data_IF_286279519873
#
_entry.id   IF_286279519873
#
_cell.length_a   1.000
_cell.length_b   1.000
_cell.length_c   1.000
_cell.angle_alpha   90.00
_cell.angle_beta   90.00
_cell.angle_gamma   90.00
#
_symmetry.space_group_name_H-M   'P 1'
#
loop_
_entity.id
_entity.type
_entity.pdbx_description
1 polymer ?
#
# COMPACT_ATOMS: atom_id res chain seq x y z
N UNK A 1 3.40 -44.22 20.32
CA UNK A 1 2.46 -43.44 20.72
C UNK A 1 3.19 -42.66 21.62
N UNK A 2 3.27 -41.41 21.75
CA UNK A 2 3.58 -40.31 22.21
C UNK A 2 2.57 -39.90 23.18
N UNK A 3 2.47 -40.02 24.13
CA UNK A 3 1.44 -39.07 25.31
C UNK A 3 1.85 -37.94 25.59
N UNK A 4 0.86 -36.74 25.17
CA UNK A 4 0.82 -35.56 25.31
C UNK A 4 0.49 -35.45 26.49
N UNK A 5 1.30 -35.39 27.58
CA UNK A 5 1.61 -34.75 28.25
C UNK A 5 1.11 -33.31 29.03
N UNK A 6 -0.18 -33.51 28.76
CA UNK A 6 -0.99 -32.26 29.26
C UNK A 6 -0.01 -31.34 30.30
N UNK A 7 0.50 -30.75 30.26
CA UNK A 7 1.34 -29.21 31.27
C UNK A 7 0.05 -29.13 31.70
N UNK A 8 -0.07 -28.90 32.90
CA UNK A 8 -1.06 -28.50 34.29
C UNK A 8 -0.47 -27.25 33.88
N UNK A 9 -1.54 -26.20 33.59
CA UNK A 9 -1.52 -24.82 33.55
C UNK A 9 -1.62 -23.97 35.59
N UNK A 10 -0.32 -23.78 35.87
CA UNK A 10 -0.16 -22.93 37.26
C UNK A 10 -1.09 -22.23 37.34
N UNK A 11 -1.10 -21.62 38.72
CA UNK A 11 -2.22 -20.20 38.57
C UNK A 11 -1.66 -18.90 38.03
N UNK A 12 -0.38 -19.05 37.98
CA UNK A 12 0.78 -17.87 37.58
C UNK A 12 0.47 -18.02 36.01
N UNK A 13 0.86 -18.98 34.91
CA UNK A 13 0.46 -19.03 33.63
C UNK A 13 -0.97 -18.60 33.76
N UNK A 14 -2.28 -19.14 34.17
CA UNK A 14 -3.70 -18.48 34.52
C UNK A 14 -3.85 -17.14 33.82
N UNK A 15 -3.23 -16.72 35.34
CA UNK A 15 -3.21 -15.12 35.64
C UNK A 15 -2.45 -14.13 34.13
N UNK A 16 -0.85 -14.54 33.81
CA UNK A 16 -0.91 -14.56 32.25
C UNK A 16 -1.48 -14.44 31.31
N UNK A 17 -1.96 -15.64 31.34
CA UNK A 17 -2.81 -15.69 29.82
C UNK A 17 -4.04 -14.69 30.10
N UNK A 18 -4.98 -14.67 31.41
CA UNK A 18 -6.01 -13.46 31.41
C UNK A 18 -4.89 -12.14 31.17
N UNK A 19 -4.29 -12.30 31.37
CA UNK A 19 -3.89 -10.43 31.53
C UNK A 19 -3.55 -10.06 29.80
N UNK A 20 -2.67 -11.28 28.96
CA UNK A 20 -2.46 -11.05 27.98
C UNK A 20 -3.49 -11.04 27.19
N UNK A 21 -4.65 -11.70 27.11
CA UNK A 21 -5.96 -11.77 26.66
C UNK A 21 -6.58 -10.34 26.80
N UNK A 22 -6.37 -9.59 28.08
CA UNK A 22 -7.14 -8.47 28.81
C UNK A 22 -6.61 -7.62 27.62
N UNK A 23 -5.01 -7.44 27.65
CA UNK A 23 -4.25 -6.81 27.07
C UNK A 23 -4.59 -6.73 25.08
N UNK A 24 -4.71 -7.70 24.97
CA UNK A 24 -5.02 -7.88 23.61
C UNK A 24 -6.54 -7.02 23.23
N UNK A 25 -7.54 -7.92 24.00
CA UNK A 25 -9.08 -7.13 23.30
C UNK A 25 -8.64 -6.18 23.49
N UNK A 26 -8.17 -5.43 24.71
CA UNK A 26 -8.28 -3.77 24.91
C UNK A 26 -7.63 -3.13 23.62
N UNK A 27 -6.35 -3.60 23.32
CA UNK A 27 -5.76 -3.34 22.06
C UNK A 27 -6.60 -3.44 20.15
N UNK A 28 -7.28 -4.51 20.56
CA UNK A 28 -8.55 -4.90 19.11
C UNK A 28 -9.73 -3.56 19.08
N UNK A 29 -10.06 -3.42 20.64
CA UNK A 29 -11.21 -2.15 21.04
C UNK A 29 -10.54 -1.12 20.55
N UNK A 30 -9.60 -0.55 20.95
CA UNK A 30 -8.99 0.63 20.56
C UNK A 30 -8.66 1.07 19.00
N UNK A 31 -8.18 -0.13 18.49
CA UNK A 31 -8.32 0.09 17.22
C UNK A 31 -9.67 -0.22 16.03
N UNK A 32 -10.44 -0.65 16.58
CA UNK A 32 -11.74 -1.39 15.70
C UNK A 32 -12.80 -0.39 16.02
N UNK A 33 -12.66 0.45 17.17
CA UNK A 33 -13.21 1.83 17.42
C UNK A 33 -13.49 2.68 16.37
N UNK A 34 -12.34 3.51 15.75
CA UNK A 34 -11.92 4.03 14.83
C UNK A 34 -12.74 3.68 13.38
N UNK A 35 -12.55 2.31 13.42
CA UNK A 35 -13.15 1.71 12.12
C UNK A 35 -14.32 1.75 11.92
N UNK A 36 -15.10 1.08 13.36
CA UNK A 36 -16.85 0.82 13.18
C UNK A 36 -17.18 2.83 13.37
N UNK A 37 -16.91 3.55 13.72
CA UNK A 37 -17.14 5.07 14.11
C UNK A 37 -17.13 5.22 12.51
N UNK A 38 -15.98 5.46 11.74
CA UNK A 38 -15.99 5.73 10.01
C UNK A 38 -17.03 5.22 9.11
N UNK A 39 -17.38 3.84 9.63
CA UNK A 39 -17.97 3.13 8.88
C UNK A 39 -19.93 3.26 9.40
N UNK A 40 -20.08 3.53 10.67
CA UNK A 40 -21.45 4.20 11.20
C UNK A 40 -21.35 5.29 10.93
N UNK A 41 -20.04 6.67 10.50
CA UNK A 41 -20.39 7.68 10.16
C UNK A 41 -20.76 7.54 8.68
N UNK A 42 -20.72 7.09 8.19
CA UNK A 42 -20.60 6.71 6.46
C UNK A 42 -22.14 6.51 5.68
N UNK A 43 -23.09 5.85 7.16
CA UNK A 43 -24.50 5.56 6.73
C UNK A 43 -25.12 6.29 7.66
N UNK A 44 -24.85 7.19 8.32
CA UNK A 44 -25.38 8.44 9.18
C UNK A 44 -26.20 9.77 8.20
N UNK A 45 -26.75 10.02 9.04
CA UNK A 45 -27.18 11.64 8.36
C UNK A 45 -26.36 12.62 9.01
N UNK A 46 -25.73 13.93 8.04
CA UNK A 46 -24.91 15.07 8.40
C UNK A 46 -25.25 15.74 9.73
N UNK A 47 -26.53 15.50 10.05
CA UNK A 47 -27.12 16.58 11.07
C UNK A 47 -26.95 15.70 12.30
N UNK A 48 -26.79 14.43 12.38
CA UNK A 48 -26.87 13.35 13.49
C UNK A 48 -24.87 13.74 13.32
N UNK A 49 -24.10 13.63 13.04
CA UNK A 49 -22.67 13.94 12.65
C UNK A 49 -22.62 14.56 13.30
N UNK A 50 -22.89 16.20 12.40
CA UNK A 50 -22.61 17.49 13.07
C UNK A 50 -23.13 17.76 14.72
N UNK A 51 -24.18 17.12 14.98
CA UNK A 51 -24.59 17.33 16.74
C UNK A 51 -23.67 16.22 17.28
N UNK A 52 -22.88 15.21 16.71
CA UNK A 52 -21.93 14.54 17.90
C UNK A 52 -22.74 12.93 18.18
N UNK A 53 -24.31 13.21 17.79
CA UNK A 53 -25.04 11.88 17.95
C UNK A 53 -24.48 10.40 17.55
N UNK A 54 -23.46 10.17 16.49
CA UNK A 54 -22.89 8.84 15.94
C UNK A 54 -21.75 8.46 17.14
N UNK A 55 -21.82 7.08 17.43
CA UNK A 55 -20.48 6.46 17.91
C UNK A 55 -20.44 4.81 17.28
N UNK A 56 -20.95 4.01 17.35
CA UNK A 56 -20.52 2.97 17.18
C UNK A 56 -21.91 2.47 16.02
N UNK A 57 -23.29 2.86 16.16
CA UNK A 57 -24.02 2.78 14.93
C UNK A 57 -24.70 3.69 14.22
N UNK A 58 -24.99 3.77 13.49
CA UNK A 58 -25.91 4.63 12.37
C UNK A 58 -26.82 5.50 12.29
N UNK A 59 -26.63 6.77 12.84
CA UNK A 59 -28.40 7.57 13.13
C UNK A 59 -28.93 8.38 11.93
N UNK A 60 -30.17 8.00 12.06
CA UNK A 60 -30.71 8.24 11.29
C UNK A 60 -30.45 8.01 9.81
N UNK A 61 -29.99 6.68 9.42
CA UNK A 61 -29.51 6.18 8.46
C UNK A 61 -30.27 6.55 7.21
N UNK A 62 -28.72 6.82 6.09
CA UNK A 62 -29.01 7.09 5.03
C UNK A 62 -28.02 6.92 3.87
N UNK A 63 -28.07 6.99 2.67
CA UNK A 63 -27.30 6.40 1.76
C UNK A 63 -27.05 7.81 0.76
N UNK A 64 -27.42 9.25 1.19
CA UNK A 64 -26.99 10.02 0.74
C UNK A 64 -25.67 10.38 0.32
N UNK A 65 -24.91 9.81 1.33
CA UNK A 65 -23.34 10.38 1.07
C UNK A 65 -22.56 9.17 -0.12
N UNK A 66 -23.07 8.14 0.32
CA UNK A 66 -22.62 7.30 -1.37
C UNK A 66 -23.10 7.78 -2.56
N UNK A 67 -24.70 7.92 -2.36
CA UNK A 67 -25.31 8.96 -3.68
C UNK A 67 -24.31 10.05 -4.47
N UNK A 68 -23.68 10.93 -3.58
CA UNK A 68 -22.98 11.97 -3.81
C UNK A 68 -21.90 11.92 -4.11
N UNK A 69 -20.59 11.01 -3.81
CA UNK A 69 -19.92 10.11 -3.86
C UNK A 69 -19.93 9.77 -5.48
N UNK A 70 -20.49 8.61 -5.70
CA UNK A 70 -21.40 8.33 -6.80
C UNK A 70 -21.82 9.60 -8.15
N UNK A 71 -22.29 10.26 -7.83
CA UNK A 71 -22.53 11.97 -9.19
C UNK A 71 -21.29 12.55 -9.38
N UNK A 72 -20.21 12.03 -8.46
CA UNK A 72 -19.17 13.57 -8.81
C UNK A 72 -17.91 13.03 -9.59
N UNK A 73 -17.93 13.29 -10.70
CA UNK A 73 -17.17 13.16 -12.03
C UNK A 73 -15.91 12.79 -11.65
N UNK A 74 -15.42 13.43 -10.88
CA UNK A 74 -14.51 13.89 -10.12
C UNK A 74 -13.32 12.68 -8.89
N UNK A 75 -14.37 12.11 -8.60
CA UNK A 75 -14.15 11.05 -8.02
C UNK A 75 -13.69 9.49 -8.61
N UNK A 76 -14.72 9.56 -9.74
CA UNK A 76 -14.18 8.67 -10.81
C UNK A 76 -13.17 8.50 -11.48
N UNK A 77 -12.58 9.80 -11.96
CA UNK A 77 -11.31 10.46 -12.10
C UNK A 77 -10.49 9.84 -11.64
N UNK A 78 -10.74 10.64 -9.99
CA UNK A 78 -9.66 10.22 -9.09
C UNK A 78 -9.35 8.95 -9.58
N UNK A 79 -10.60 7.85 -9.25
CA UNK A 79 -10.68 6.51 -8.74
C UNK A 79 -9.81 6.01 -10.10
N UNK A 80 -9.79 6.14 -10.99
CA UNK A 80 -9.17 5.69 -12.36
C UNK A 80 -8.27 5.84 -12.78
N UNK A 81 -7.55 7.02 -12.07
CA UNK A 81 -5.83 7.30 -11.92
C UNK A 81 -5.27 6.77 -10.99
N UNK A 82 -6.25 6.33 -9.58
CA UNK A 82 -5.33 5.69 -8.61
C UNK A 82 -4.99 4.18 -9.19
N UNK A 83 -6.49 3.88 -10.21
CA UNK A 83 -5.96 2.65 -10.47
C UNK A 83 -4.81 2.15 -11.65
N UNK A 84 -4.69 3.37 -12.16
CA UNK A 84 -3.91 3.69 -13.29
C UNK A 84 -2.07 3.46 -12.94
N UNK A 85 -2.20 4.43 -11.59
CA UNK A 85 -0.81 4.95 -11.26
C UNK A 85 -0.29 3.30 -10.24
N UNK A 86 -1.09 2.27 -9.51
CA UNK A 86 -1.14 1.54 -8.61
C UNK A 86 -1.25 0.47 -10.02
N UNK A 87 -1.42 0.05 -11.19
CA UNK A 87 -1.37 -1.14 -11.89
C UNK A 87 0.23 -0.72 -12.32
N UNK A 88 -0.12 0.47 -13.40
CA UNK A 88 1.48 0.89 -14.38
C UNK A 88 3.10 1.00 -13.22
N UNK A 89 2.78 1.58 -12.61
CA UNK A 89 3.13 2.01 -11.39
C UNK A 89 4.05 0.32 -10.49
N UNK A 90 3.01 -0.60 -10.33
CA UNK A 90 3.32 -1.60 -9.40
C UNK A 90 4.34 -2.64 -10.54
N UNK A 91 3.56 -2.29 -12.08
CA UNK A 91 4.82 -3.13 -12.56
C UNK A 91 5.98 -2.85 -13.40
N UNK A 92 5.91 -1.55 -13.51
CA UNK A 92 7.10 -0.82 -13.72
C UNK A 92 8.39 -0.96 -12.65
N UNK A 93 7.98 -0.77 -11.39
CA UNK A 93 8.80 -0.79 -10.11
C UNK A 93 9.11 -2.73 -10.06
N UNK A 94 8.10 -3.42 -10.40
CA UNK A 94 8.26 -5.12 -10.35
C UNK A 94 9.58 -5.32 -11.30
N UNK A 95 9.69 -5.13 -12.08
CA UNK A 95 10.17 -4.97 -13.55
C UNK A 95 11.55 -4.68 -13.30
N UNK A 96 11.48 -3.39 -12.61
CA UNK A 96 12.93 -2.50 -12.76
C UNK A 96 13.52 -3.44 -11.14
N UNK A 97 12.62 -3.53 -10.08
CA UNK A 97 13.28 -4.72 -8.83
C UNK A 97 13.77 -5.96 -9.47
N UNK A 98 13.33 -6.38 -10.23
CA UNK A 98 13.42 -7.83 -10.73
C UNK A 98 15.11 -7.41 -11.28
N UNK A 99 15.00 -6.76 -12.52
CA UNK A 99 16.42 -6.49 -13.17
C UNK A 99 17.51 -6.00 -12.67
N UNK A 100 17.29 -5.12 -11.00
CA UNK A 100 18.01 -5.13 -9.78
C UNK A 100 18.38 -6.53 -8.79
N UNK A 101 17.40 -6.81 -8.20
CA UNK A 101 17.53 -7.89 -7.12
C UNK A 101 18.61 -8.81 -7.76
N UNK A 102 18.02 -9.65 -9.03
CA UNK A 102 18.75 -10.65 -9.50
C UNK A 102 20.01 -10.71 -10.33
N UNK A 103 20.76 -10.16 -10.58
CA UNK A 103 22.30 -9.77 -10.94
C UNK A 103 23.29 -9.82 -9.44
N UNK A 104 22.10 -8.63 -8.21
CA UNK A 104 22.82 -8.56 -7.39
C UNK A 104 22.73 -9.62 -6.49
N UNK A 105 22.02 -10.60 -6.57
CA UNK A 105 21.61 -11.91 -5.79
C UNK A 105 23.07 -13.08 -6.27
N UNK A 106 23.85 -12.73 -7.31
CA UNK A 106 24.04 -13.40 -7.95
C UNK A 106 25.94 -13.84 -7.12
N UNK A 107 26.71 -14.67 -7.27
CA UNK A 107 28.22 -14.49 -6.78
C UNK A 107 29.12 -14.31 -7.65
N UNK A 108 28.73 -14.48 -8.83
CA UNK A 108 29.88 -14.43 -10.40
C UNK A 108 29.44 -12.77 -10.49
N UNK A 109 28.69 -12.17 -9.98
CA UNK A 109 28.64 -10.90 -10.34
C UNK A 109 30.03 -9.90 -9.71
N UNK A 110 30.90 -9.35 -10.67
CA UNK A 110 32.28 -8.63 -10.43
C UNK A 110 31.10 -7.14 -9.82
N UNK A 111 31.82 -6.95 -8.60
CA UNK A 111 31.32 -5.83 -8.41
C UNK A 111 30.61 -5.33 -7.69
N UNK A 112 29.80 -6.71 -7.67
CA UNK A 112 27.87 -6.42 -6.77
C UNK A 112 27.89 -6.31 -5.80
N UNK A 113 29.00 -6.27 -4.87
CA UNK A 113 29.01 -6.02 -3.02
C UNK A 113 29.35 -4.33 -3.13
N UNK A 114 29.84 -3.72 -4.30
CA UNK A 114 30.19 -2.47 -4.03
C UNK A 114 29.16 -1.74 -4.49
N UNK A 115 27.72 -2.47 -5.63
CA UNK A 115 26.91 -2.21 -5.82
C UNK A 115 25.82 -1.66 -4.87
N UNK A 116 25.76 -3.07 -4.09
CA UNK A 116 25.00 -3.30 -3.13
C UNK A 116 25.15 -2.29 -1.89
N UNK A 117 26.64 -2.05 -1.52
CA UNK A 117 26.73 -0.81 -0.51
C UNK A 117 26.53 0.38 -1.37
N UNK A 118 26.24 0.72 -2.14
CA UNK A 118 25.36 1.63 -3.03
C UNK A 118 23.98 2.03 -2.70
N UNK A 119 23.54 1.08 -2.86
CA UNK A 119 22.30 0.76 -2.64
C UNK A 119 22.08 0.91 -1.01
N UNK A 120 22.71 0.33 -0.24
CA UNK A 120 22.42 0.35 0.90
C UNK A 120 22.74 1.99 1.36
N UNK A 121 23.67 2.68 0.88
CA UNK A 121 23.98 3.79 1.50
C UNK A 121 22.73 4.66 1.35
N UNK A 122 22.05 4.78 0.05
CA UNK A 122 20.48 5.32 -0.60
C UNK A 122 19.59 5.19 0.40
N UNK A 123 19.33 3.85 0.92
CA UNK A 123 18.63 4.41 2.28
C UNK A 123 18.52 4.64 3.61
N UNK A 124 19.63 5.05 3.75
CA UNK A 124 20.33 6.67 4.79
C UNK A 124 20.33 7.71 4.60
N UNK A 125 21.11 7.78 2.79
CA UNK A 125 21.55 8.96 2.51
C UNK A 125 20.06 9.54 1.30
N UNK A 126 19.40 10.42 1.60
CA UNK A 126 18.56 11.02 0.77
C UNK A 126 18.73 11.96 0.20
N UNK A 127 18.55 12.79 -1.15
CA UNK A 127 18.96 14.21 -1.38
C UNK A 127 17.93 15.09 -0.93
N UNK A 128 17.04 14.40 -0.76
CA UNK A 128 15.39 15.26 0.30
C UNK A 128 14.70 15.71 -0.51
N UNK A 129 13.46 16.24 -0.10
CA UNK A 129 12.38 16.82 -0.84
C UNK A 129 12.98 18.15 -2.19
N UNK A 130 13.43 19.03 -1.77
CA UNK A 130 13.99 20.08 -2.70
C UNK A 130 15.03 19.68 -3.70
N UNK A 131 15.63 19.16 -3.78
CA UNK A 131 16.49 18.15 -4.65
C UNK A 131 15.53 17.30 -5.82
N UNK A 132 15.00 16.48 -5.73
CA UNK A 132 13.95 15.80 -5.72
C UNK A 132 12.83 16.36 -7.02
N UNK A 133 12.27 17.58 -6.20
CA UNK A 133 11.34 18.26 -7.13
C UNK A 133 12.27 19.09 -8.06
N UNK A 134 13.52 19.94 -7.76
CA UNK A 134 14.15 20.33 -8.99
C UNK A 134 14.70 19.03 -9.90
N UNK A 135 14.78 18.15 -10.15
CA UNK A 135 15.41 17.36 -10.87
C UNK A 135 14.00 16.75 -11.47
N UNK A 136 12.53 16.62 -10.84
CA UNK A 136 11.68 16.37 -11.82
C UNK A 136 11.28 17.62 -12.62
N UNK A 137 10.96 18.70 -12.07
CA UNK A 137 11.43 19.92 -13.16
C UNK A 137 12.06 19.96 -14.26
N UNK A 138 13.49 19.78 -13.99
CA UNK A 138 14.35 20.06 -15.07
C UNK A 138 14.40 18.82 -16.01
N UNK A 139 13.39 17.41 -15.50
CA UNK A 139 13.75 17.02 -16.30
C UNK A 139 12.39 16.96 -17.26
N UNK A 140 11.48 18.22 -17.05
CA UNK A 140 10.04 18.51 -17.85
C UNK A 140 9.05 17.51 -17.35
N UNK A 141 9.33 16.74 -15.87
CA UNK A 141 7.73 15.91 -15.69
C UNK A 141 6.72 16.31 -14.79
N UNK A 142 7.20 18.03 -14.43
CA UNK A 142 5.93 18.22 -13.80
C UNK A 142 4.52 18.37 -14.59
N UNK A 143 3.68 18.30 -13.56
CA UNK A 143 2.13 17.98 -14.27
C UNK A 143 1.85 16.78 -15.40
N UNK A 144 2.70 15.49 -15.22
CA UNK A 144 2.65 15.18 -15.98
C UNK A 144 2.09 13.47 -15.12
N UNK A 145 1.59 12.55 -15.80
CA UNK A 145 1.53 11.14 -14.88
C UNK A 145 2.71 10.51 -14.97
N UNK A 146 3.86 10.65 -15.61
CA UNK A 146 5.38 9.87 -15.51
C UNK A 146 6.03 10.80 -13.85
N UNK A 147 5.59 11.88 -13.52
CA UNK A 147 6.13 12.87 -12.54
C UNK A 147 5.44 11.63 -10.87
N UNK A 148 4.93 10.84 -11.11
CA UNK A 148 4.42 9.68 -10.18
C UNK A 148 5.54 8.68 -10.17
N UNK A 149 5.48 8.17 -11.19
CA UNK A 149 5.99 6.58 -11.58
C UNK A 149 7.59 6.32 -11.94
N UNK A 150 8.16 7.74 -12.40
CA UNK A 150 9.46 7.69 -12.09
C UNK A 150 10.49 7.65 -11.22
N UNK A 151 10.32 9.04 -10.90
CA UNK A 151 11.20 9.17 -9.45
C UNK A 151 11.25 8.19 -8.28
N UNK A 152 10.09 7.17 -7.67
CA UNK A 152 9.67 5.99 -7.26
C UNK A 152 9.60 5.30 -7.84
N UNK A 153 10.12 4.87 -9.01
CA UNK A 153 10.50 3.65 -9.71
C UNK A 153 11.14 2.15 -9.22
N UNK A 154 12.17 2.92 -8.30
CA UNK A 154 12.93 1.46 -7.45
C UNK A 154 12.97 1.63 -5.90
N UNK A 155 12.40 1.11 -5.48
CA UNK A 155 12.31 1.20 -3.89
C UNK A 155 13.81 0.17 -3.12
N UNK A 156 14.38 0.83 -2.67
CA UNK A 156 15.79 0.32 -2.89
C UNK A 156 15.71 -1.14 -1.11
N UNK A 157 14.96 -1.13 -0.80
CA UNK A 157 14.52 -1.68 0.30
C UNK A 157 13.53 -3.06 0.14
N UNK A 158 12.83 -2.79 -1.13
CA UNK A 158 12.53 -3.59 -1.84
C UNK A 158 13.30 -4.36 -2.77
N UNK A 159 14.28 -4.32 -3.45
CA UNK A 159 15.60 -4.55 -4.28
C UNK A 159 16.43 -5.48 -2.85
N UNK A 160 16.60 -4.58 -2.14
CA UNK A 160 17.23 -5.60 -0.53
C UNK A 160 16.63 -7.31 -0.71
N UNK A 161 14.96 -6.81 -0.14
CA UNK A 161 14.46 -8.14 0.41
C UNK A 161 14.58 -9.24 -0.99
N UNK A 162 13.86 -8.82 -2.34
CA UNK A 162 13.80 -9.29 -2.81
C UNK A 162 15.32 -10.17 -3.41
N UNK A 163 16.64 -9.76 -3.46
CA UNK A 163 18.14 -9.91 -3.43
C UNK A 163 18.00 -11.09 -2.61
N UNK A 164 17.95 -10.26 -1.14
CA UNK A 164 17.93 -11.95 -0.08
C UNK A 164 17.38 -12.79 0.32
N UNK A 165 15.92 -12.79 -0.67
CA UNK A 165 15.56 -14.28 -0.93
C UNK A 165 15.95 -14.78 -2.12
N UNK A 166 16.62 -14.30 -3.11
CA UNK A 166 16.98 -15.31 -4.54
C UNK A 166 18.36 -15.67 -3.57
N UNK A 167 19.08 -14.87 -2.95
CA UNK A 167 20.49 -15.52 -2.11
C UNK A 167 19.80 -17.19 -1.25
N UNK A 168 19.01 -16.82 -0.79
CA UNK A 168 18.78 -18.23 0.61
C UNK A 168 17.60 -18.97 -0.27
N UNK A 169 16.74 -18.86 -1.19
CA UNK A 169 15.89 -19.87 -2.05
C UNK A 169 16.10 -20.22 -2.98
N UNK A 170 17.31 -19.98 -3.93
CA UNK A 170 17.95 -20.13 -5.25
C UNK A 170 19.00 -20.81 -5.05
N UNK A 171 19.51 -22.26 -5.29
CA UNK A 171 21.17 -22.89 -4.86
C UNK A 171 21.54 -22.59 -5.63
N UNK A 172 23.06 -22.60 -6.04
CA UNK A 172 23.25 -22.18 -6.99
C UNK A 172 23.91 -23.45 -8.06
N UNK A 173 23.37 -24.64 -7.51
CA UNK A 173 23.69 -25.83 -8.16
C UNK A 173 22.62 -25.53 -8.92
N UNK A 174 21.64 -25.28 -8.84
CA UNK A 174 20.44 -25.01 -9.98
C UNK A 174 21.05 -24.29 -11.07
N UNK A 175 21.77 -22.87 -11.11
CA UNK A 175 22.38 -22.12 -12.09
C UNK A 175 23.21 -23.13 -12.93
N UNK A 176 23.78 -23.77 -12.15
CA UNK A 176 25.00 -24.33 -12.59
C UNK A 176 25.01 -25.57 -13.72
N UNK A 177 23.80 -25.85 -13.28
CA UNK A 177 22.82 -27.38 -14.28
C UNK A 177 22.21 -26.59 -15.73
N UNK A 178 21.85 -25.56 -15.11
CA UNK A 178 20.98 -24.68 -15.83
C UNK A 178 21.87 -24.21 -17.21
N UNK A 179 23.42 -23.62 -16.21
CA UNK A 179 24.56 -23.21 -17.72
C UNK A 179 24.85 -24.62 -18.37
N UNK A 180 24.79 -25.81 -17.78
CA UNK A 180 25.49 -26.98 -18.76
C UNK A 180 24.65 -27.23 -19.42
N UNK A 181 22.99 -26.89 -19.23
CA UNK A 181 21.80 -27.08 -20.27
C UNK A 181 22.17 -26.05 -21.73
N UNK A 182 22.74 -25.25 -21.39
CA UNK A 182 22.93 -23.94 -22.51
C UNK A 182 21.91 -23.00 -22.25
N UNK A 183 21.44 -22.82 -21.02
CA UNK A 183 20.45 -21.85 -20.48
C UNK A 183 21.11 -20.28 -20.15
N UNK A 184 20.76 -18.90 -21.00
CA UNK A 184 20.85 -18.05 -20.67
C UNK A 184 20.28 -17.25 -19.68
N UNK A 185 21.23 -16.51 -19.12
CA UNK A 185 20.75 -15.94 -17.60
C UNK A 185 19.01 -15.40 -17.67
N UNK A 186 18.63 -14.74 -18.81
CA UNK A 186 17.49 -13.96 -18.80
C UNK A 186 16.25 -15.35 -19.31
N UNK A 187 16.69 -16.21 -20.01
CA UNK A 187 15.66 -17.95 -19.33
C UNK A 187 16.05 -18.22 -18.45
N UNK A 188 16.84 -18.09 -17.43
CA UNK A 188 17.08 -18.77 -16.26
C UNK A 188 16.42 -18.31 -15.13
N UNK A 189 16.03 -16.39 -15.25
CA UNK A 189 15.27 -15.56 -14.38
C UNK A 189 14.35 -15.70 -14.83
N UNK A 190 13.34 -15.79 -16.02
CA UNK A 190 11.74 -16.09 -16.58
C UNK A 190 11.59 -17.43 -16.17
N UNK A 191 12.21 -18.33 -16.40
CA UNK A 191 11.68 -19.88 -16.60
C UNK A 191 11.72 -20.77 -14.99
N UNK A 192 12.93 -20.27 -14.58
CA UNK A 192 13.21 -20.56 -13.04
C UNK A 192 13.27 -19.66 -11.99
N UNK A 193 13.55 -18.48 -11.50
CA UNK A 193 13.71 -18.32 -11.08
C UNK A 193 12.62 -17.55 -10.33
N UNK A 194 12.13 -16.66 -11.10
CA UNK A 194 10.56 -16.11 -11.25
C UNK A 194 9.18 -16.79 -10.54
N UNK A 195 9.23 -18.15 -11.15
CA UNK A 195 8.30 -19.30 -11.16
C UNK A 195 8.70 -19.74 -9.27
N UNK A 196 9.91 -19.89 -8.76
CA UNK A 196 10.31 -20.32 -8.04
C UNK A 196 9.85 -19.16 -6.64
N UNK A 197 9.99 -17.88 -7.32
CA UNK A 197 9.73 -16.82 -6.12
C UNK A 197 8.65 -16.16 -6.14
N UNK A 198 7.13 -17.19 -6.58
CA UNK A 198 5.87 -16.20 -6.27
C UNK A 198 5.64 -16.21 -4.79
N UNK A 199 6.24 -16.47 -3.65
CA UNK A 199 5.49 -15.73 -2.59
C UNK A 199 6.80 -14.21 -2.72
N UNK A 200 8.04 -14.61 -2.64
CA UNK A 200 8.57 -13.01 -2.51
C UNK A 200 7.81 -11.52 -3.54
N UNK A 201 7.65 -12.19 -4.71
CA UNK A 201 7.07 -10.94 -5.97
C UNK A 201 5.65 -10.71 -5.50
N UNK A 202 4.52 -11.42 -4.82
CA UNK A 202 3.79 -11.44 -4.27
C UNK A 202 3.70 -10.26 -2.89
N UNK A 203 4.65 -10.45 -2.18
CA UNK A 203 5.37 -9.36 -1.51
C UNK A 203 5.58 -8.35 -1.45
N UNK A 204 6.01 -8.20 -2.07
CA UNK A 204 6.99 -6.39 -2.98
C UNK A 204 5.93 -5.87 -4.03
N UNK A 205 4.76 -6.81 -4.79
CA UNK A 205 3.67 -6.41 -5.61
C UNK A 205 3.07 -5.70 -4.58
N UNK A 206 2.21 -6.60 -3.40
CA UNK A 206 1.81 -5.83 -2.84
C UNK A 206 2.30 -4.22 -2.08
N UNK A 207 3.54 -4.24 -1.64
CA UNK A 207 4.04 -3.26 -1.45
C UNK A 207 3.93 -2.26 -2.23
N UNK A 208 4.40 -2.17 -3.42
CA UNK A 208 4.49 -1.11 -4.74
C UNK A 208 2.61 -0.85 -4.83
N UNK A 209 1.69 -1.77 -4.92
CA UNK A 209 0.49 -1.05 -4.84
C UNK A 209 -0.17 -0.35 -3.83
N UNK A 210 0.32 -1.17 -2.96
CA UNK A 210 -0.25 -0.06 -1.46
C UNK A 210 0.21 1.04 -1.56
N UNK A 211 1.54 1.42 -2.13
CA UNK A 211 2.37 2.88 -1.94
C UNK A 211 1.71 3.49 -3.04
N UNK A 212 1.29 3.01 -4.04
CA UNK A 212 0.97 3.77 -5.40
C UNK A 212 -0.66 4.55 -4.86
N UNK A 213 -1.10 3.42 -4.58
CA UNK A 213 -2.75 3.44 -3.90
C UNK A 213 -2.98 4.49 -3.34
N UNK A 214 -1.81 4.48 -2.31
CA UNK A 214 -1.72 5.60 -0.96
C UNK A 214 -1.11 6.80 -1.52
N UNK A 215 -0.95 7.24 -2.55
CA UNK A 215 0.47 8.04 -3.01
C UNK A 215 -0.45 9.54 -3.28
N UNK A 216 -0.64 10.49 -2.19
CA UNK A 216 -0.67 12.13 -2.56
C UNK A 216 -0.09 13.10 -2.44
N UNK A 217 0.83 12.60 -1.79
CA UNK A 217 1.78 13.52 -1.71
C UNK A 217 2.73 14.04 -2.40
N UNK A 218 3.24 13.16 -2.97
CA UNK A 218 3.76 13.49 -4.56
C UNK A 218 2.86 14.14 -5.37
N UNK A 219 1.46 13.55 -5.74
CA UNK A 219 0.17 14.00 -6.67
C UNK A 219 0.44 15.82 -6.24
N UNK A 220 0.47 16.01 -4.83
CA UNK A 220 0.45 16.89 -4.44
C UNK A 220 1.45 18.20 -4.81
N UNK A 221 2.82 17.36 -4.91
CA UNK A 221 3.73 18.25 -5.31
C UNK A 221 4.12 18.49 -6.88
N UNK A 222 3.69 17.52 -7.74
CA UNK A 222 4.31 17.44 -9.38
C UNK A 222 3.01 17.63 -10.01
N UNK A 223 1.38 17.63 -9.67
CA UNK A 223 0.56 17.41 -10.65
C UNK A 223 -0.52 19.38 -9.95
N UNK A 224 -0.50 19.53 -11.15
CA UNK A 224 -1.07 20.87 -11.30
C UNK A 224 -2.61 20.55 -11.93
N UNK A 225 -2.92 19.51 -12.58
CA UNK A 225 -4.52 19.22 -13.62
C UNK A 225 -4.99 18.44 -12.69
N UNK A 226 -5.84 19.07 -12.69
CA UNK A 226 -6.68 17.64 -11.19
C UNK A 226 -6.86 16.69 -12.31
N UNK A 227 -7.43 16.66 -13.11
CA UNK A 227 -7.56 15.73 -14.34
C UNK A 227 -6.55 14.24 -13.99
N UNK A 228 -5.81 14.82 -13.59
CA UNK A 228 -4.25 13.59 -13.14
C UNK A 228 -4.69 12.87 -11.97
N UNK A 229 -5.39 13.84 -10.73
CA UNK A 229 -5.45 13.82 -9.71
C UNK A 229 -5.52 12.32 -8.88
N UNK A 230 -4.73 11.32 -8.48
CA UNK A 230 -5.24 10.06 -7.79
C UNK A 230 -6.19 10.79 -6.91
N UNK A 231 -6.95 9.51 -6.59
CA UNK A 231 -8.36 9.61 -5.14
C UNK A 231 -8.08 10.16 -3.84
N UNK A 232 -6.37 9.59 -3.30
CA UNK A 232 -6.03 10.21 -1.96
C UNK A 232 -5.69 11.25 -1.93
N UNK A 233 -5.48 12.11 -3.36
CA UNK A 233 -5.11 13.30 -3.10
C UNK A 233 -6.82 14.17 -3.28
N UNK A 234 -7.77 13.91 -3.66
CA UNK A 234 -8.70 14.21 -3.89
C UNK A 234 -9.42 13.83 -2.41
N UNK A 235 -9.55 13.19 -1.64
CA UNK A 235 -9.78 12.76 -0.18
C UNK A 235 -8.83 13.86 0.83
N UNK A 236 -7.66 14.07 0.78
CA UNK A 236 -6.75 14.91 1.36
C UNK A 236 -7.64 16.27 1.40
N UNK A 237 -7.86 16.98 -0.04
CA UNK A 237 -8.56 17.84 -0.41
C UNK A 237 -9.62 18.03 0.66
N UNK A 238 -10.78 17.30 0.47
CA UNK A 238 -11.98 17.05 1.39
C UNK A 238 -11.57 17.14 2.74
N UNK A 239 -11.23 16.35 3.32
CA UNK A 239 -10.60 16.14 4.40
C UNK A 239 -9.91 17.32 5.51
N UNK A 240 -8.89 17.75 4.63
CA UNK A 240 -8.35 18.70 5.56
C UNK A 240 -8.40 20.65 4.78
N UNK A 241 -9.01 20.62 3.74
CA UNK A 241 -8.76 21.99 3.42
C UNK A 241 -10.33 22.19 3.55
N UNK A 242 -11.68 21.50 3.55
CA UNK A 242 -12.52 21.77 3.57
C UNK A 242 -13.26 22.01 1.96
N UNK A 243 -12.59 21.79 1.21
CA UNK A 243 -12.89 22.38 0.17
C UNK A 243 -13.77 21.39 -0.93
N UNK A 244 -14.66 21.18 -0.42
CA UNK A 244 -15.99 21.02 -1.66
C UNK A 244 -16.51 22.18 -2.20
N UNK A 245 -16.02 23.75 -1.66
CA UNK A 245 -15.91 24.81 -3.21
C UNK A 245 -15.75 24.52 -4.02
N UNK A 246 -14.87 23.71 -4.80
CA UNK A 246 -14.79 23.58 -6.13
C UNK A 246 -15.97 22.63 -7.31
N UNK A 247 -16.48 21.77 -6.11
CA UNK A 247 -17.35 21.35 -7.04
C UNK A 247 -19.02 21.52 -7.23
N UNK A 248 -19.41 22.30 -6.43
CA UNK A 248 -20.28 23.37 -6.23
C UNK A 248 -20.11 24.40 -7.49
N UNK A 249 -19.97 24.29 -8.10
CA UNK A 249 -19.82 25.57 -9.15
C UNK A 249 -21.19 26.39 -9.57
N UNK A 250 -22.29 25.01 -9.47
CA UNK A 250 -23.35 25.61 -10.02
C UNK A 250 -24.86 25.84 -9.06
N UNK A 251 -24.55 25.67 -7.74
CA UNK A 251 -25.04 25.76 -7.23
C UNK A 251 -25.08 26.67 -5.78
N UNK A 252 -26.11 27.59 -6.12
CA UNK A 252 -26.07 28.57 -5.21
C UNK A 252 -26.83 28.81 -3.49
N UNK A 253 -26.63 27.58 -3.20
CA UNK A 253 -26.85 27.03 -1.69
C UNK A 253 -25.82 27.76 -0.96
N UNK A 254 -26.17 28.13 0.40
CA UNK A 254 -25.84 28.81 1.63
C UNK A 254 -24.93 27.76 2.32
N UNK A 255 -24.09 28.14 2.94
CA UNK A 255 -23.01 27.64 3.75
C UNK A 255 -23.27 26.32 4.30
N UNK A 256 -23.75 26.41 4.84
CA UNK A 256 -25.24 25.20 5.87
C UNK A 256 -25.10 23.86 4.87
N UNK A 257 -25.79 24.23 3.36
CA UNK A 257 -25.53 23.43 2.87
C UNK A 257 -24.20 22.46 2.40
N UNK A 258 -23.58 23.45 1.97
CA UNK A 258 -21.85 22.96 1.55
C UNK A 258 -21.27 22.01 2.83
N UNK A 259 -21.73 22.60 3.85
CA UNK A 259 -20.80 21.95 5.61
C UNK A 259 -21.80 20.59 5.16
N UNK A 260 -23.09 20.54 5.42
CA UNK A 260 -23.50 19.08 5.62
C UNK A 260 -22.77 18.21 4.21
N UNK A 261 -22.68 18.49 3.13
CA UNK A 261 -22.53 17.75 1.91
C UNK A 261 -20.74 17.26 2.07
N UNK A 262 -19.89 18.16 2.43
CA UNK A 262 -18.74 17.70 2.85
C UNK A 262 -18.26 16.62 3.90
N UNK A 263 -19.50 16.60 5.15
CA UNK A 263 -19.59 15.67 5.78
C UNK A 263 -20.14 14.48 5.21
N UNK A 264 -20.98 14.36 4.51
CA UNK A 264 -21.33 13.22 3.54
C UNK A 264 -20.19 12.56 3.01
N UNK A 265 -19.61 13.00 2.31
CA UNK A 265 -18.91 13.11 1.24
C UNK A 265 -17.50 12.81 2.08
N UNK A 266 -17.20 13.29 3.30
CA UNK A 266 -15.94 12.82 3.98
C UNK A 266 -15.84 11.41 4.12
N UNK A 267 -16.89 10.69 5.05
CA UNK A 267 -17.22 9.25 5.48
C UNK A 267 -17.36 8.03 4.18
N UNK A 268 -18.29 8.55 3.12
CA UNK A 268 -18.65 7.68 2.38
C UNK A 268 -16.92 7.17 1.92
N UNK A 269 -16.10 8.26 1.19
CA UNK A 269 -15.01 8.58 0.16
C UNK A 269 -13.94 7.89 0.97
N UNK A 270 -13.91 7.81 2.53
CA UNK A 270 -12.56 6.71 3.29
C UNK A 270 -12.82 5.65 2.97
N UNK A 271 -14.59 5.26 3.15
CA UNK A 271 -14.97 3.79 2.88
C UNK A 271 -14.79 3.28 1.47
N UNK A 272 -15.17 3.89 0.59
CA UNK A 272 -14.89 3.79 -0.76
C UNK A 272 -13.70 3.57 -1.36
N UNK A 273 -12.61 4.41 -0.74
CA UNK A 273 -10.84 4.68 -1.03
C UNK A 273 -10.63 3.31 -0.46
N UNK A 274 -10.76 2.72 0.62
CA UNK A 274 -10.56 1.72 1.50
C UNK A 274 -10.95 0.23 0.85
N UNK A 275 -12.09 0.19 0.43
CA UNK A 275 -12.35 -1.01 -0.37
C UNK A 275 -11.27 -1.56 -1.04
N UNK A 276 -10.51 -1.20 -2.62
CA UNK A 276 -9.87 -2.17 -3.62
C UNK A 276 -8.69 -2.58 -2.20
N UNK A 277 -7.86 -1.67 -1.23
CA UNK A 277 -6.69 -2.45 -0.40
C UNK A 277 -7.51 -3.77 0.21
N UNK A 278 -8.58 -3.63 0.55
CA UNK A 278 -9.44 -4.50 1.64
C UNK A 278 -9.88 -5.93 0.69
N UNK A 279 -10.22 -5.46 -0.79
CA UNK A 279 -10.45 -6.42 -1.65
C UNK A 279 -8.54 -7.42 -2.28
N UNK A 280 -7.83 -6.55 -1.97
CA UNK A 280 -6.22 -7.00 -2.51
C UNK A 280 -6.16 -8.34 -1.26
N UNK A 281 -5.90 -7.70 0.07
CA UNK A 281 -5.59 -8.27 1.42
C UNK A 281 -5.92 -9.44 1.43
N UNK A 282 -6.96 -10.38 1.17
CA UNK A 282 -6.83 -12.29 1.25
C UNK A 282 -6.18 -12.54 0.14
N UNK A 283 -5.65 -12.14 -1.02
CA UNK A 283 -5.25 -12.70 -2.22
C UNK A 283 -3.65 -12.90 -1.80
N UNK A 284 -3.26 -12.32 -1.12
CA UNK A 284 -1.71 -11.66 -0.46
C UNK A 284 -1.45 -12.58 0.92
N UNK A 285 -2.59 -12.77 1.31
CA UNK A 285 -2.30 -13.07 2.36
C UNK A 285 -1.75 -14.58 2.79
N UNK A 286 -2.73 -15.29 1.90
CA UNK A 286 -1.98 -16.46 1.68
C UNK A 286 -0.91 -16.97 1.44
N UNK A 287 0.05 -16.07 0.45
CA UNK A 287 1.36 -15.96 0.42
C UNK A 287 2.10 -15.65 1.67
N UNK A 288 1.98 -14.60 2.40
CA UNK A 288 2.52 -14.20 3.93
C UNK A 288 2.66 -15.76 4.51
N UNK A 289 2.07 -16.23 4.99
CA UNK A 289 1.56 -17.68 5.40
C UNK A 289 2.57 -18.75 5.24
N UNK A 290 2.16 -18.73 3.90
CA UNK A 290 3.36 -19.52 3.29
C UNK A 290 4.88 -19.44 2.88
N UNK A 291 5.44 -18.05 3.05
CA UNK A 291 6.72 -17.19 3.09
C UNK A 291 7.38 -17.85 4.50
N UNK A 292 6.51 -17.27 5.65
CA UNK A 292 6.91 -16.81 6.94
C UNK A 292 7.46 -18.25 7.31
N UNK A 293 6.64 -19.32 6.86
CA UNK A 293 6.79 -20.80 7.65
C UNK A 293 8.35 -20.96 6.98
N UNK A 294 8.54 -20.97 6.12
CA UNK A 294 10.02 -21.53 5.14
C UNK A 294 11.25 -21.17 6.09
N UNK A 295 10.96 -19.76 6.55
CA UNK A 295 12.16 -19.12 6.91
C UNK A 295 12.25 -19.53 8.66
N UNK A 296 11.55 -20.21 9.19
CA UNK A 296 11.09 -20.70 10.61
C UNK A 296 11.76 -21.54 10.71
N UNK A 297 12.30 -22.96 9.23
CA UNK A 297 12.00 -24.28 9.39
C UNK A 297 13.62 -24.46 9.20
N UNK A 298 14.22 -23.67 9.40
CA UNK A 298 16.33 -23.50 9.35
C UNK A 298 16.60 -23.11 10.36
N UNK A 299 16.36 -22.72 11.44
CA UNK A 299 16.84 -22.69 13.32
C UNK A 299 17.06 -23.91 13.94
#
# INVERSE_FOLDING_TARGET
MHENKLIRETGSDKLFTILNYTFAIGLLLLVLYPLIFVVSASFSSPQALIAGKVWLLPVDSTLAGYRAVFEYKEVWVGFANSVFYMTVGTLLNLVLTLAAAYPLSRKDLIGGRAITLLFAFTLIFSGGLIPTYLLVKQLGLLDSRLALLIPNALNVFNVIVMMSFFRSSIPDELLDSAKMDGCSNIRFLLRIVIPLSGAVLAVITLFYAVEHWNSYFNALLFLSDKDKYPLQLFLRNILVLNTVFDFAKDDVRGDSSRMYLSELLKYSLIVISTLPLLVIYPFVQRHFVKGVMIGSLKG
#
